data_IF_754843048963
#
_entry.id   IF_754843048963
#
_cell.length_a   1.000
_cell.length_b   1.000
_cell.length_c   1.000
_cell.angle_alpha   90.00
_cell.angle_beta   90.00
_cell.angle_gamma   90.00
#
_symmetry.space_group_name_H-M   'P 1'
#
loop_
_entity.id
_entity.type
_entity.pdbx_description
1 polymer ?
#
# COMPACT_ATOMS: atom_id res chain seq x y z
N UNK A 1 -1.25 19.29 2.01
CA UNK A 1 0.03 18.34 3.80
C UNK A 1 -0.81 16.45 3.64
N UNK A 2 0.48 16.21 3.92
CA UNK A 2 0.61 14.61 3.72
C UNK A 2 0.48 13.75 4.62
N UNK A 3 -0.41 12.97 4.58
CA UNK A 3 -1.29 12.62 5.98
C UNK A 3 -0.96 10.77 5.40
N UNK A 4 0.44 10.74 6.43
CA UNK A 4 0.91 9.16 6.69
C UNK A 4 0.38 8.74 7.75
N UNK A 5 -0.11 7.30 7.74
CA UNK A 5 -1.08 6.17 7.94
C UNK A 5 -0.30 4.61 8.39
N UNK A 6 0.23 4.21 9.90
CA UNK A 6 0.95 3.09 9.91
C UNK A 6 -0.41 2.18 9.74
N UNK A 7 -0.22 0.87 9.37
CA UNK A 7 -0.88 -0.50 9.27
C UNK A 7 -0.74 -1.06 10.48
N UNK A 8 -1.41 -0.98 11.61
CA UNK A 8 -1.34 -1.67 12.89
C UNK A 8 -2.11 -3.32 12.94
N UNK A 9 -1.56 -3.88 13.87
CA UNK A 9 -2.61 -5.12 13.87
C UNK A 9 -3.71 -5.23 14.12
N UNK A 10 -4.54 -4.29 14.45
CA UNK A 10 -5.97 -4.09 14.70
C UNK A 10 -6.89 -3.54 13.56
N UNK A 11 -5.79 -3.00 12.62
CA UNK A 11 -6.35 -2.50 11.13
C UNK A 11 -6.70 -3.63 10.32
N UNK A 12 -5.94 -4.75 10.53
CA UNK A 12 -5.88 -5.72 9.35
C UNK A 12 -7.25 -6.37 8.93
N UNK A 13 -8.40 -6.47 10.11
CA UNK A 13 -9.52 -6.80 9.95
C UNK A 13 -10.15 -5.93 9.64
N UNK A 14 -10.05 -4.92 9.69
CA UNK A 14 -11.38 -3.66 9.37
C UNK A 14 -10.99 -3.64 8.09
N UNK A 15 -12.04 -2.71 7.42
CA UNK A 15 -12.08 -1.76 6.13
C UNK A 15 -10.70 -0.75 5.97
N UNK A 16 -10.41 -0.30 4.87
CA UNK A 16 -9.21 0.16 4.48
C UNK A 16 -10.08 1.90 4.98
N UNK A 17 -11.26 1.88 4.79
CA UNK A 17 -11.74 3.61 5.33
C UNK A 17 -11.86 3.48 6.83
N UNK A 18 -11.94 2.49 7.54
CA UNK A 18 -11.85 2.46 8.87
C UNK A 18 -10.78 2.91 9.40
N UNK A 19 -9.43 2.22 8.88
CA UNK A 19 -8.40 2.19 8.64
C UNK A 19 -7.80 4.14 8.31
N UNK A 20 -8.21 4.40 7.43
CA UNK A 20 -7.77 5.63 6.59
C UNK A 20 -8.29 6.77 7.89
N UNK A 21 -9.67 6.78 8.33
CA UNK A 21 -10.13 7.40 9.49
C UNK A 21 -10.00 7.36 10.51
N UNK A 22 -9.20 6.49 11.34
CA UNK A 22 -8.81 5.89 12.96
C UNK A 22 -7.62 7.63 12.95
N UNK A 23 -8.14 7.95 13.86
CA UNK A 23 -7.62 9.20 14.47
C UNK A 23 -6.10 9.29 14.71
N UNK A 24 -5.49 10.68 15.50
CA UNK A 24 -3.97 10.80 15.18
C UNK A 24 -3.22 9.30 15.76
N UNK A 25 -2.19 9.11 14.86
CA UNK A 25 -1.33 8.18 15.49
C UNK A 25 -0.12 8.70 16.53
N UNK A 26 -0.03 8.11 17.61
CA UNK A 26 1.31 8.39 18.52
C UNK A 26 2.41 7.00 18.41
N UNK A 27 2.65 7.73 17.59
CA UNK A 27 3.59 6.92 17.02
C UNK A 27 4.82 5.67 17.21
N UNK A 28 5.09 6.48 19.22
CA UNK A 28 6.21 5.18 19.90
C UNK A 28 5.27 5.01 20.57
N UNK A 29 3.73 4.44 20.55
CA UNK A 29 2.91 3.70 21.42
C UNK A 29 2.04 2.73 19.95
N UNK A 30 2.69 2.85 18.95
CA UNK A 30 1.83 1.85 17.35
C UNK A 30 2.37 0.34 17.72
N UNK A 31 1.45 -0.60 17.75
CA UNK A 31 1.61 -1.95 17.43
C UNK A 31 1.64 -1.84 15.32
N UNK A 32 2.88 -1.70 15.33
CA UNK A 32 2.92 -2.22 13.43
C UNK A 32 2.68 -3.46 13.34
N UNK A 33 2.07 -3.38 12.45
CA UNK A 33 1.70 -4.99 11.77
C UNK A 33 2.79 -4.70 11.15
N UNK A 34 4.14 -5.94 11.67
CA UNK A 34 5.01 -6.50 11.40
C UNK A 34 5.29 -7.55 9.85
N UNK A 35 3.85 -8.59 10.10
CA UNK A 35 3.80 -9.48 9.36
C UNK A 35 3.15 -9.34 7.64
N UNK A 36 3.28 -8.48 7.40
CA UNK A 36 2.26 -8.22 6.49
C UNK A 36 3.63 -7.34 5.57
N UNK A 37 3.08 -7.16 4.49
CA UNK A 37 3.84 -6.93 2.92
C UNK A 37 3.71 -5.63 2.82
N UNK A 38 5.05 -4.77 2.70
CA UNK A 38 5.33 -3.16 2.59
C UNK A 38 4.09 -2.65 1.23
N UNK A 39 3.27 -2.59 1.67
CA UNK A 39 1.86 -1.68 0.76
C UNK A 39 1.94 -0.30 1.01
N UNK A 40 1.86 0.42 -0.16
CA UNK A 40 1.25 1.86 -0.19
C UNK A 40 0.22 2.23 -0.64
N UNK A 41 -0.87 2.31 0.12
CA UNK A 41 -1.83 2.89 -0.71
C UNK A 41 -2.13 4.30 -1.09
N UNK A 42 -2.30 4.77 -1.99
CA UNK A 42 -1.97 6.19 -2.34
C UNK A 42 -4.10 6.43 -2.95
N UNK A 43 -3.74 7.42 -2.24
CA UNK A 43 -5.18 8.53 -2.71
C UNK A 43 -5.06 9.97 -2.62
N UNK A 44 -5.94 10.54 -3.38
CA UNK A 44 -5.85 12.12 -3.84
C UNK A 44 -4.68 12.69 -5.11
N UNK A 45 -3.88 11.63 -5.74
CA UNK A 45 -2.92 12.29 -6.52
C UNK A 45 -3.16 11.48 -8.05
N UNK A 46 -3.51 12.41 -8.66
CA UNK A 46 -3.48 12.33 -9.98
C UNK A 46 -2.44 11.14 -10.60
N UNK A 47 -2.52 10.85 -11.93
CA UNK A 47 -1.48 9.81 -12.44
C UNK A 47 -0.08 9.93 -12.41
N UNK A 48 -0.24 11.66 -12.79
CA UNK A 48 1.27 11.94 -13.06
C UNK A 48 1.88 12.03 -11.27
N UNK A 49 1.29 12.62 -10.61
CA UNK A 49 1.53 12.88 -8.95
C UNK A 49 2.20 11.63 -8.50
N UNK A 50 1.25 10.48 -9.14
CA UNK A 50 1.48 9.26 -8.73
C UNK A 50 2.78 8.55 -9.75
N UNK A 51 3.34 9.02 -10.64
CA UNK A 51 4.81 8.21 -11.22
C UNK A 51 5.69 8.84 -10.50
N UNK A 52 5.56 10.28 -10.53
CA UNK A 52 6.58 11.25 -9.94
C UNK A 52 7.18 11.00 -8.08
N UNK A 53 5.96 10.54 -7.52
CA UNK A 53 6.05 9.58 -5.93
C UNK A 53 7.00 8.40 -5.90
N UNK A 54 6.47 7.64 -6.87
CA UNK A 54 6.76 6.32 -7.19
C UNK A 54 8.79 6.79 -7.47
N UNK A 55 8.75 7.13 -8.42
CA UNK A 55 9.96 7.49 -8.80
C UNK A 55 10.79 7.65 -7.57
N UNK A 56 10.54 8.97 -6.96
CA UNK A 56 11.50 9.56 -6.06
C UNK A 56 11.51 9.01 -4.99
N UNK A 57 10.24 7.89 -4.54
CA UNK A 57 10.29 6.90 -3.70
C UNK A 57 11.95 5.75 -4.13
N UNK A 58 12.02 5.43 -5.00
CA UNK A 58 12.86 4.58 -5.47
C UNK A 58 14.30 5.52 -5.11
N UNK A 59 14.01 6.59 -5.38
CA UNK A 59 15.38 7.59 -5.57
C UNK A 59 16.13 7.89 -3.42
N UNK A 60 14.66 7.52 -3.16
CA UNK A 60 15.03 7.88 -1.30
C UNK A 60 15.78 6.93 -0.54
N UNK A 61 16.00 5.81 -1.35
CA UNK A 61 16.84 4.62 -0.22
C UNK A 61 15.53 3.91 0.31
N UNK A 62 14.65 4.15 0.97
CA UNK A 62 13.72 3.40 1.76
C UNK A 62 13.24 1.96 0.62
N UNK A 63 13.07 0.96 2.01
CA UNK A 63 13.06 -0.58 1.63
C UNK A 63 11.54 -0.63 0.30
N UNK A 64 12.08 -1.29 -0.78
CA UNK A 64 10.67 -1.04 -1.67
C UNK A 64 9.85 -1.62 -0.97
N UNK A 65 8.46 -1.05 -2.01
CA UNK A 65 7.05 -1.28 -1.45
C UNK A 65 6.17 -1.75 -2.93
N UNK A 66 5.35 -2.38 -2.90
CA UNK A 66 3.80 -2.16 -3.28
C UNK A 66 3.22 -0.99 -3.50
N UNK A 67 2.60 -0.25 -4.96
CA UNK A 67 2.08 1.07 -4.67
C UNK A 67 0.48 0.44 -5.54
N UNK A 68 -0.20 0.50 -4.54
CA UNK A 68 -2.07 0.46 -5.16
C UNK A 68 -2.85 1.75 -5.02
N UNK A 69 -3.50 1.92 -6.09
CA UNK A 69 -4.24 3.57 -6.28
C UNK A 69 -5.81 2.93 -5.04
N UNK A 70 -6.39 4.06 -4.34
CA UNK A 70 -7.44 3.51 -3.72
C UNK A 70 -8.34 4.02 -4.57
N UNK A 71 -9.68 3.24 -4.89
CA UNK A 71 -10.34 3.35 -5.78
C UNK A 71 -11.99 3.33 -4.68
N UNK A 72 -13.17 3.54 -5.02
CA UNK A 72 -14.12 3.61 -3.89
C UNK A 72 -14.86 1.96 -3.66
N UNK A 73 -14.62 1.20 -4.53
CA UNK A 73 -15.04 -0.11 -4.20
C UNK A 73 -14.07 -0.76 -3.27
N UNK A 74 -12.55 -0.40 -3.31
CA UNK A 74 -11.57 -1.17 -2.35
C UNK A 74 -11.70 -0.62 -0.99
N UNK A 75 -12.36 0.91 -0.82
CA UNK A 75 -12.64 1.33 0.49
C UNK A 75 -13.15 0.74 1.57
N UNK A 76 -14.31 -0.02 1.06
CA UNK A 76 -14.89 -0.84 2.33
C UNK A 76 -14.30 -2.46 2.41
N UNK A 77 -14.00 -2.92 1.52
CA UNK A 77 -12.74 -4.48 1.78
C UNK A 77 -12.18 -3.89 2.95
N UNK A 78 -12.22 -5.30 3.91
CA UNK A 78 -10.83 -5.74 4.83
C UNK A 78 -9.93 -5.56 4.08
N UNK A 79 -8.62 -4.95 5.19
CA UNK A 79 -7.20 -4.63 4.60
C UNK A 79 -6.67 -5.59 4.10
N UNK A 80 -7.21 -7.13 4.70
CA UNK A 80 -6.59 -8.51 4.83
C UNK A 80 -6.87 -9.00 3.23
N UNK A 81 -7.88 -8.69 2.67
CA UNK A 81 -8.59 -9.17 1.57
C UNK A 81 -7.28 -8.17 0.52
N UNK A 82 -7.41 -7.01 0.64
CA UNK A 82 -6.64 -6.19 -0.17
C UNK A 82 -5.35 -6.17 0.01
N UNK A 83 -4.78 -6.49 0.54
CA UNK A 83 -3.02 -7.09 0.98
C UNK A 83 -2.96 -8.21 -0.28
N UNK A 84 -3.85 -9.23 0.19
CA UNK A 84 -4.16 -10.56 -0.56
C UNK A 84 -4.06 -10.23 -2.30
N UNK A 85 -5.03 -9.66 -2.89
CA UNK A 85 -5.64 -8.90 -3.99
C UNK A 85 -4.26 -8.31 -4.72
N UNK A 86 -3.82 -7.16 -4.06
CA UNK A 86 -2.57 -6.18 -4.54
C UNK A 86 -1.36 -7.87 -4.36
N UNK A 87 -0.93 -8.28 -3.42
CA UNK A 87 0.15 -8.72 -3.38
C UNK A 87 0.08 -10.24 -4.57
N UNK A 88 -1.06 -11.06 -5.15
CA UNK A 88 -1.53 -11.38 -5.98
C UNK A 88 -0.95 -10.90 -8.07
N UNK A 89 -1.68 -9.71 -7.63
CA UNK A 89 -1.45 -9.12 -9.21
C UNK A 89 0.02 -8.85 -9.18
N UNK A 90 0.53 -7.89 -8.03
CA UNK A 90 2.07 -8.28 -8.19
C UNK A 90 2.75 -8.93 -8.89
N UNK A 91 2.65 -9.98 -7.80
CA UNK A 91 3.21 -11.83 -8.58
C UNK A 91 2.93 -11.27 -9.45
N UNK A 92 1.91 -11.69 -10.06
CA UNK A 92 1.63 -12.24 -11.37
C UNK A 92 2.17 -11.61 -12.68
N UNK A 93 2.75 -10.07 -12.52
CA UNK A 93 2.88 -8.88 -13.09
C UNK A 93 4.32 -9.31 -13.09
N UNK A 94 5.23 -9.67 -12.40
CA UNK A 94 6.76 -9.68 -11.58
C UNK A 94 6.73 -11.00 -12.74
N UNK A 95 6.02 -11.91 -12.63
CA UNK A 95 6.83 -13.19 -12.85
C UNK A 95 6.66 -12.79 -14.69
N UNK A 96 5.24 -12.67 -15.82
CA UNK A 96 5.34 -12.32 -16.94
C UNK A 96 6.22 -11.51 -16.81
N UNK A 97 6.95 -10.16 -16.56
CA UNK A 97 8.07 -9.66 -16.63
C UNK A 97 9.36 -10.31 -17.28
N UNK A 98 9.85 -11.58 -15.71
CA UNK A 98 11.06 -12.67 -16.13
C UNK A 98 11.05 -13.26 -17.11
N UNK A 99 9.62 -13.81 -17.54
CA UNK A 99 9.21 -14.72 -18.86
C UNK A 99 10.08 -13.66 -19.71
N UNK A 100 9.62 -12.38 -20.06
CA UNK A 100 9.73 -11.63 -21.54
C UNK A 100 11.00 -11.30 -21.46
N UNK A 101 11.93 -11.20 -20.48
CA UNK A 101 13.37 -11.21 -20.32
C UNK A 101 14.23 -12.53 -20.51
N UNK A 102 13.48 -13.82 -21.12
CA UNK A 102 14.40 -14.39 -21.36
C UNK A 102 13.96 -15.25 -22.71
N UNK A 103 12.84 -14.41 -23.58
CA UNK A 103 13.26 -15.11 -24.64
C UNK A 103 13.85 -13.72 -25.75
#
# INVERSE_FOLDING_TARGET
>A
FLKVIYCTEDMISRSLWDAVNSGPQALGKLKIAESVPRICFLSGLSGEEMIMFIDAFQESGLEPAVFAAIVPNSSTKPLQELIEEIMGDHEMVTKKQSDSMHT
#
